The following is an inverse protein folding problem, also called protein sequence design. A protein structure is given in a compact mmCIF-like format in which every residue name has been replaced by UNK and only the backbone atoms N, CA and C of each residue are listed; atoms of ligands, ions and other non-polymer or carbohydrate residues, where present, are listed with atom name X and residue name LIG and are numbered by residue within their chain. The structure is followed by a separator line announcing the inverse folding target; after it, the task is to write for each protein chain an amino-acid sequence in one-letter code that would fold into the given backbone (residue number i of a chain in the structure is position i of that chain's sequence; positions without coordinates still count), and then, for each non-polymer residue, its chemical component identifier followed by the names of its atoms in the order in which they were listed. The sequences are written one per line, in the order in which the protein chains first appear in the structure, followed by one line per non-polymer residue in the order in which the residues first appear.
data_IF_661665740889
#
_entry.id   IF_661665740889
#
_cell.length_a   1.000
_cell.length_b   1.000
_cell.length_c   1.000
_cell.angle_alpha   90.00
_cell.angle_beta   90.00
_cell.angle_gamma   90.00
#
_symmetry.space_group_name_H-M   'P 1'
#
loop_
_entity.id
_entity.type
_entity.pdbx_description
1 polymer ?
#
# COMPACT_ATOMS: atom_id res chain seq x y z
N UNK A 1 -38.54 -14.19 16.00
CA UNK A 1 -37.97 -13.54 17.01
C UNK A 1 -36.49 -12.78 16.87
N UNK A 2 -35.27 -13.74 16.48
CA UNK A 2 -34.05 -13.45 16.19
C UNK A 2 -34.05 -12.12 14.92
N UNK A 3 -34.65 -12.42 13.59
CA UNK A 3 -35.14 -11.72 12.47
C UNK A 3 -35.52 -10.09 12.87
N UNK A 4 -36.44 -10.55 13.60
CA UNK A 4 -37.46 -9.24 13.95
C UNK A 4 -36.25 -8.09 14.80
N UNK A 5 -35.80 -8.69 15.94
CA UNK A 5 -34.53 -8.28 16.87
C UNK A 5 -33.53 -7.79 15.89
N UNK A 6 -33.21 -8.52 14.62
CA UNK A 6 -32.01 -7.76 13.86
C UNK A 6 -32.42 -6.64 13.16
N UNK A 7 -33.54 -6.69 12.02
CA UNK A 7 -34.67 -5.56 11.91
C UNK A 7 -34.49 -4.15 12.89
N UNK A 8 -34.71 -4.31 13.73
CA UNK A 8 -35.26 -3.58 14.85
C UNK A 8 -33.93 -2.83 15.16
N UNK A 9 -32.97 -3.17 15.40
CA UNK A 9 -31.83 -2.85 15.67
C UNK A 9 -31.38 -2.19 14.63
N UNK A 10 -31.55 -3.26 12.89
CA UNK A 10 -31.13 -2.09 12.24
C UNK A 10 -31.55 -0.77 11.60
N UNK A 11 -33.00 -0.34 11.64
CA UNK A 11 -33.72 0.45 11.89
C UNK A 11 -32.97 1.86 13.12
N UNK A 12 -33.30 1.18 14.22
CA UNK A 12 -32.74 2.05 15.56
C UNK A 12 -31.43 2.79 15.01
N UNK A 13 -30.50 1.80 14.39
CA UNK A 13 -28.86 2.17 14.09
C UNK A 13 -29.10 3.36 12.79
N UNK A 14 -29.89 3.09 11.72
CA UNK A 14 -30.18 3.86 10.40
C UNK A 14 -30.53 5.30 11.37
N UNK A 15 -31.81 5.13 12.27
CA UNK A 15 -32.41 6.60 12.67
C UNK A 15 -31.05 7.14 14.12
N UNK A 16 -29.54 6.89 14.73
CA UNK A 16 -28.94 7.42 15.09
C UNK A 16 -27.94 8.14 13.69
N UNK A 17 -27.91 7.36 12.33
CA UNK A 17 -26.91 7.45 11.60
C UNK A 17 -27.78 8.90 10.72
N UNK A 18 -28.91 9.01 10.94
CA UNK A 18 -30.07 10.05 10.12
C UNK A 18 -29.82 11.41 10.79
N UNK A 19 -30.07 10.95 12.54
CA UNK A 19 -30.03 11.88 13.93
C UNK A 19 -29.03 12.91 13.71
N UNK A 20 -27.20 11.71 13.58
CA UNK A 20 -26.49 12.99 13.13
C UNK A 20 -26.65 14.00 12.06
N UNK A 21 -27.19 13.70 10.71
CA UNK A 21 -26.90 14.90 9.90
C UNK A 21 -26.09 14.47 8.74
N UNK A 22 -26.39 14.64 7.48
CA UNK A 22 -25.70 14.52 6.16
C UNK A 22 -25.28 15.77 5.51
N UNK A 23 -24.13 15.55 5.05
CA UNK A 23 -22.56 16.47 4.31
C UNK A 23 -22.64 16.14 3.12
N UNK A 24 -22.69 16.97 1.88
CA UNK A 24 -22.72 16.44 0.42
C UNK A 24 -23.45 15.14 0.34
N UNK A 25 -24.70 14.61 0.71
CA UNK A 25 -25.54 13.75 0.64
C UNK A 25 -25.48 12.59 1.19
N UNK A 26 -24.31 12.48 1.91
CA UNK A 26 -23.00 11.46 2.98
C UNK A 26 -23.75 11.59 4.33
N UNK A 27 -23.46 10.85 5.29
CA UNK A 27 -23.43 11.05 6.78
C UNK A 27 -22.10 11.50 7.28
N UNK A 28 -22.33 12.03 7.89
CA UNK A 28 -20.92 13.31 8.32
C UNK A 28 -20.04 12.61 9.10
N UNK A 29 -20.06 10.77 9.57
CA UNK A 29 -19.20 10.09 9.80
C UNK A 29 -17.98 10.08 8.68
N UNK A 30 -18.61 10.15 7.11
CA UNK A 30 -17.71 10.06 6.64
C UNK A 30 -16.80 10.45 5.98
N UNK A 31 -16.74 12.05 6.44
CA UNK A 31 -16.24 13.47 6.21
C UNK A 31 -15.05 13.02 7.53
N UNK A 32 -15.46 12.38 8.71
CA UNK A 32 -14.57 12.51 9.93
C UNK A 32 -13.58 11.23 9.36
N UNK A 33 -13.87 10.37 8.72
CA UNK A 33 -13.32 8.78 8.41
C UNK A 33 -12.22 8.99 7.26
N UNK A 34 -12.55 10.32 5.97
CA UNK A 34 -12.27 10.42 5.07
C UNK A 34 -10.79 11.05 5.68
N UNK A 35 -10.86 12.24 6.56
CA UNK A 35 -9.97 13.22 7.12
C UNK A 35 -8.98 12.65 8.02
N UNK A 36 -9.64 11.19 8.55
CA UNK A 36 -8.61 10.83 9.64
C UNK A 36 -7.73 10.04 8.50
N UNK A 37 -8.02 8.75 7.85
CA UNK A 37 -7.52 8.29 6.53
C UNK A 37 -6.51 9.29 6.03
N UNK A 38 -7.10 9.78 5.58
CA UNK A 38 -5.91 11.04 4.57
C UNK A 38 -4.66 11.61 5.72
N UNK A 39 -5.05 11.90 6.99
CA UNK A 39 -3.85 12.22 7.71
C UNK A 39 -2.83 11.01 8.25
N UNK A 40 -3.67 10.22 8.32
CA UNK A 40 -2.62 8.90 8.92
C UNK A 40 -2.16 8.32 7.64
N UNK A 41 -2.43 8.43 6.00
CA UNK A 41 -1.79 8.19 4.82
C UNK A 41 -0.52 9.18 4.36
N UNK A 42 -0.66 10.61 4.84
CA UNK A 42 0.24 11.74 5.49
C UNK A 42 1.37 10.86 6.46
N UNK A 43 0.91 10.45 7.55
CA UNK A 43 2.08 10.36 8.13
C UNK A 43 2.22 8.43 7.77
N UNK A 44 1.71 7.78 7.60
CA UNK A 44 2.54 6.25 6.68
C UNK A 44 3.87 6.83 5.79
N UNK A 45 2.89 7.29 4.41
CA UNK A 45 4.07 7.85 3.26
C UNK A 45 5.10 8.44 3.43
N UNK A 46 4.69 9.22 4.37
CA UNK A 46 5.33 10.61 5.14
C UNK A 46 6.92 9.79 5.34
N UNK A 47 6.66 9.04 6.49
CA UNK A 47 7.94 7.89 7.07
C UNK A 47 8.60 7.36 5.61
N UNK A 48 8.05 6.51 5.49
CA UNK A 48 8.60 5.93 4.11
C UNK A 48 9.33 6.18 3.15
N UNK A 49 9.00 7.81 2.67
CA UNK A 49 9.16 8.29 1.43
C UNK A 49 10.95 8.80 2.33
N UNK A 50 11.47 8.71 3.60
CA UNK A 50 12.61 9.22 4.02
C UNK A 50 13.16 7.99 4.58
N UNK A 51 12.75 6.97 4.82
CA UNK A 51 12.87 5.27 5.49
C UNK A 51 14.20 4.98 4.39
N UNK A 52 14.26 4.72 3.54
CA UNK A 52 15.85 4.45 2.55
C UNK A 52 16.71 5.35 2.78
N UNK A 53 16.26 6.36 2.38
CA UNK A 53 17.32 7.78 2.75
C UNK A 53 17.71 7.68 3.80
N UNK A 54 16.90 8.22 4.81
CA UNK A 54 17.83 8.11 6.36
C UNK A 54 18.14 6.80 6.71
N UNK A 55 18.12 5.56 6.37
CA UNK A 55 19.00 4.91 6.73
C UNK A 55 20.44 4.51 5.55
N UNK A 56 20.51 4.72 4.59
CA UNK A 56 21.49 4.43 3.59
C UNK A 56 22.57 6.19 4.08
N UNK A 57 21.92 7.12 4.25
CA UNK A 57 23.04 8.16 4.39
C UNK A 57 23.34 8.81 5.44
N UNK A 58 22.65 7.81 6.12
CA UNK A 58 22.19 8.35 7.92
C UNK A 58 22.62 7.21 9.14
N UNK A 59 21.59 6.90 9.46
CA UNK A 59 21.65 5.84 10.39
C UNK A 59 22.50 4.25 10.30
N UNK A 60 22.68 4.02 9.22
CA UNK A 60 23.44 2.85 9.09
C UNK A 60 24.83 2.85 8.68
N UNK A 61 25.38 4.55 9.23
CA UNK A 61 26.74 4.49 9.04
C UNK A 61 27.39 4.24 9.90
N UNK A 62 28.88 4.08 10.24
CA UNK A 62 29.51 3.55 11.22
C UNK A 62 29.69 4.18 12.61
N UNK A 63 29.27 5.80 12.21
CA UNK A 63 29.15 6.68 13.58
C UNK A 63 27.85 6.57 14.30
N UNK A 64 26.62 5.72 13.94
CA UNK A 64 25.15 6.05 14.55
C UNK A 64 24.32 4.21 14.49
N UNK A 65 24.95 3.52 13.65
CA UNK A 65 25.00 2.35 13.57
C UNK A 65 25.48 1.57 14.84
N UNK A 66 25.82 1.53 15.29
CA UNK A 66 26.51 0.98 16.75
C UNK A 66 24.95 1.11 17.62
N UNK A 67 24.84 2.54 17.59
CA UNK A 67 23.44 2.96 19.33
C UNK A 67 22.67 2.31 18.72
N UNK A 68 22.03 1.69 17.77
CA UNK A 68 20.76 1.28 17.59
C UNK A 68 20.38 0.12 18.31
N UNK A 69 19.11 0.33 18.83
CA UNK A 69 18.92 -1.38 20.07
C UNK A 69 18.69 -2.66 18.96
N UNK A 70 19.31 -3.92 19.08
CA UNK A 70 18.86 -4.70 18.29
C UNK A 70 19.10 -4.94 16.61
N UNK A 71 19.80 -3.93 16.40
CA UNK A 71 20.51 -3.99 15.08
C UNK A 71 21.36 -4.68 14.72
N UNK A 72 22.20 -4.97 16.10
CA UNK A 72 23.25 -6.07 15.14
C UNK A 72 22.65 -7.72 15.26
N UNK A 73 21.50 -7.39 16.09
CA UNK A 73 20.34 -9.50 16.19
C UNK A 73 20.12 -9.00 14.58
N UNK A 74 19.60 -8.11 14.00
CA UNK A 74 18.34 -8.15 13.23
C UNK A 74 19.64 -8.36 12.08
N UNK A 75 20.74 -7.67 11.61
CA UNK A 75 21.84 -8.09 10.83
C UNK A 75 22.38 -9.17 11.21
N UNK A 76 22.95 -9.87 11.87
CA UNK A 76 22.93 -11.16 11.96
C UNK A 76 21.88 -12.10 11.10
N UNK A 77 20.69 -11.96 11.71
CA UNK A 77 19.56 -12.82 11.42
C UNK A 77 19.33 -12.93 9.96
N UNK A 78 19.60 -11.43 9.21
CA UNK A 78 19.77 -11.37 7.61
C UNK A 78 20.63 -11.86 7.05
N UNK A 79 21.92 -12.10 7.53
CA UNK A 79 23.13 -12.22 7.07
C UNK A 79 23.20 -13.68 7.55
N UNK A 80 22.58 -14.54 7.92
CA UNK A 80 22.08 -15.70 8.39
C UNK A 80 21.87 -16.38 7.04
N UNK A 81 21.25 -15.68 6.08
CA UNK A 81 19.86 -16.31 5.27
C UNK A 81 20.49 -15.63 3.97
N UNK A 82 20.77 -14.52 4.13
CA UNK A 82 21.42 -13.61 2.47
C UNK A 82 22.97 -13.40 2.53
N UNK A 83 23.92 -13.71 3.32
CA UNK A 83 25.23 -13.35 3.22
C UNK A 83 25.74 -11.69 3.69
N UNK A 84 27.08 -11.88 3.75
CA UNK A 84 27.27 -10.80 4.37
C UNK A 84 26.21 -9.09 3.87
N UNK A 85 25.69 -8.21 4.36
CA UNK A 85 25.56 -7.03 3.88
C UNK A 85 26.11 -5.45 4.31
N UNK A 86 26.19 -5.04 3.57
CA UNK A 86 26.95 -3.53 3.32
C UNK A 86 25.71 -2.57 3.88
N UNK A 87 25.59 -1.20 3.76
CA UNK A 87 24.91 -0.20 4.50
C UNK A 87 23.43 -0.23 3.62
N UNK A 88 23.66 -0.21 1.83
CA UNK A 88 22.70 -0.18 1.24
C UNK A 88 21.65 -1.87 1.12
N UNK A 89 22.35 -2.97 0.93
CA UNK A 89 21.19 -4.01 1.00
C UNK A 89 21.18 -4.55 2.33
N UNK A 90 21.73 -4.05 3.68
CA UNK A 90 21.13 -4.14 4.59
C UNK A 90 19.84 -2.61 5.07
N UNK A 91 19.63 -1.71 4.52
CA UNK A 91 18.69 -1.15 3.95
C UNK A 91 17.30 -1.44 3.58
N UNK A 92 18.07 -1.93 2.33
CA UNK A 92 16.92 -2.70 1.79
C UNK A 92 16.10 -3.29 2.01
N UNK A 93 17.29 -4.30 2.85
CA UNK A 93 16.23 -5.77 3.58
C UNK A 93 15.26 -5.36 4.80
N UNK A 94 15.61 -4.12 5.19
CA UNK A 94 14.58 -3.57 6.58
C UNK A 94 13.51 -3.02 6.06
N UNK A 95 13.64 -2.35 4.89
CA UNK A 95 12.62 -1.63 3.78
C UNK A 95 11.62 -2.92 3.90
N UNK A 96 11.90 -4.13 2.98
CA UNK A 96 11.72 -5.16 2.47
C UNK A 96 10.49 -5.46 3.60
N UNK A 97 11.29 -5.69 4.80
CA UNK A 97 10.76 -6.82 5.95
C UNK A 97 9.30 -5.95 6.62
N UNK A 98 9.69 -4.40 6.81
CA UNK A 98 8.73 -3.35 7.04
C UNK A 98 7.98 -3.77 6.02
N UNK A 99 8.06 -3.21 5.10
CA UNK A 99 6.87 -3.70 3.95
C UNK A 99 6.20 -4.54 3.95
N UNK A 100 6.89 -5.41 3.94
CA UNK A 100 5.68 -7.05 4.34
C UNK A 100 5.11 -6.87 5.61
N UNK A 101 5.52 -6.57 6.69
CA UNK A 101 5.07 -6.81 7.87
C UNK A 101 3.56 -5.81 7.86
N UNK A 102 3.79 -4.94 7.18
CA UNK A 102 2.47 -3.52 7.68
C UNK A 102 1.37 -4.06 6.34
N UNK A 103 2.15 -5.17 5.27
CA UNK A 103 0.83 -5.99 4.98
C UNK A 103 0.11 -6.90 5.54
N UNK A 104 1.18 -7.84 6.38
CA UNK A 104 0.92 -9.04 7.12
C UNK A 104 -0.42 -8.47 8.13
N UNK A 105 0.34 -7.53 9.46
CA UNK A 105 -0.26 -7.77 10.38
C UNK A 105 -1.73 -6.83 10.18
N UNK A 106 -2.35 -6.57 9.26
CA UNK A 106 -3.84 -6.02 9.22
C UNK A 106 -4.58 -7.14 9.19
N UNK A 107 -4.37 -8.11 9.04
CA UNK A 107 -4.91 -9.70 8.91
C UNK A 107 -4.93 -10.28 10.85
N UNK A 108 -4.45 -9.71 11.51
CA UNK A 108 -4.11 -9.92 12.99
C UNK A 108 -4.83 -8.96 13.69
N UNK A 109 -4.97 -7.68 13.39
CA UNK A 109 -5.67 -6.27 13.80
C UNK A 109 -7.00 -6.96 13.30
N UNK A 110 -8.04 -7.15 12.28
CA UNK A 110 -9.32 -7.30 11.73
C UNK A 110 -9.62 -8.52 13.26
N UNK A 111 -8.84 -9.10 13.02
CA UNK A 111 -9.47 -10.37 13.95
C UNK A 111 -9.91 -10.04 15.16
N UNK A 112 -8.79 -9.46 16.18
CA UNK A 112 -8.47 -9.21 17.22
C UNK A 112 -9.80 -7.68 17.38
N UNK A 113 -10.21 -6.99 16.06
CA UNK A 113 -11.23 -6.20 16.49
C UNK A 113 -12.53 -6.71 16.35
N UNK A 114 -12.59 -7.65 15.64
CA UNK A 114 -13.64 -8.61 15.43
C UNK A 114 -14.32 -9.32 16.70
N UNK A 115 -13.64 -10.05 17.17
CA UNK A 115 -13.52 -10.74 18.03
C UNK A 115 -13.59 -10.76 19.84
N UNK A 116 -12.96 -9.11 19.70
CA UNK A 116 -12.12 -9.24 21.82
C UNK A 116 -12.36 -6.97 22.03
N UNK A 117 -11.86 -6.58 20.85
CA UNK A 117 -11.56 -5.06 21.47
C UNK A 117 -12.47 -4.41 20.56
N UNK A 118 -13.15 -4.47 19.34
CA UNK A 118 -14.48 -3.92 18.68
C UNK A 118 -13.71 -2.98 17.79
N UNK A 119 -13.67 -2.49 16.96
CA UNK A 119 -13.22 -1.33 15.60
C UNK A 119 -12.80 -0.25 16.50
N UNK A 120 -13.77 0.58 16.93
CA UNK A 120 -13.35 1.96 17.51
C UNK A 120 -11.75 1.80 18.35
N UNK A 121 -11.80 0.89 19.29
CA UNK A 121 -11.15 0.49 19.75
C UNK A 121 -9.61 0.58 18.92
N UNK A 122 -9.44 -0.51 18.48
CA UNK A 122 -8.09 -1.07 18.06
C UNK A 122 -7.84 0.42 16.79
N UNK A 123 -8.88 0.75 16.04
CA UNK A 123 -8.30 2.80 15.49
C UNK A 123 -7.15 3.42 16.47
N UNK A 124 -8.13 3.40 17.59
CA UNK A 124 -7.45 4.23 18.54
C UNK A 124 -6.14 3.89 19.13
N UNK A 125 -6.01 2.11 19.23
CA UNK A 125 -4.99 1.81 19.67
C UNK A 125 -3.47 1.94 19.05
N UNK A 126 -3.81 1.77 17.22
CA UNK A 126 -3.44 1.87 15.93
C UNK A 126 -2.91 2.92 15.92
N UNK A 127 -4.01 4.25 15.64
CA UNK A 127 -3.33 5.63 15.71
C UNK A 127 -2.44 6.14 16.98
N UNK A 128 -2.70 5.55 18.09
CA UNK A 128 -1.64 5.82 19.07
C UNK A 128 -0.14 4.95 19.06
N UNK A 129 -0.22 3.84 18.33
CA UNK A 129 1.22 3.07 18.42
C UNK A 129 1.59 3.80 17.04
N UNK A 130 0.99 4.34 16.13
CA UNK A 130 1.58 5.13 15.00
C UNK A 130 1.99 6.51 15.55
N UNK A 131 1.57 7.22 16.14
CA UNK A 131 2.25 8.51 16.73
C UNK A 131 3.47 8.33 17.85
N UNK A 132 3.30 7.32 18.42
CA UNK A 132 4.37 6.75 19.57
C UNK A 132 5.61 6.15 18.41
N UNK A 133 4.97 5.67 17.36
CA UNK A 133 6.28 5.58 16.60
C UNK A 133 6.96 6.10 15.89
N UNK A 134 6.21 7.30 15.42
CA UNK A 134 6.51 8.21 14.55
C UNK A 134 7.67 9.12 15.30
N UNK A 135 6.82 9.64 16.35
CA UNK A 135 7.95 9.98 17.61
C UNK A 135 9.42 9.64 17.76
N UNK A 136 9.12 7.94 17.85
CA UNK A 136 10.09 7.47 18.37
C UNK A 136 11.73 7.07 17.00
N UNK A 137 11.10 7.56 15.34
CA UNK A 137 11.90 7.56 14.53
C UNK A 137 12.99 8.71 14.82
N UNK A 138 12.35 9.63 15.82
CA UNK A 138 13.12 11.06 16.03
C UNK A 138 14.66 10.81 17.55
N UNK A 139 14.77 9.50 17.20
CA UNK A 139 15.52 8.89 18.61
C UNK A 139 16.07 7.72 17.87
N UNK A 140 17.64 7.71 17.60
CA UNK A 140 18.46 6.92 17.03
C UNK A 140 18.39 5.09 17.11
N UNK A 141 18.29 5.36 18.61
CA UNK A 141 18.09 4.38 19.51
C UNK A 141 17.08 3.20 19.31
N UNK A 142 15.97 3.74 19.05
CA UNK A 142 14.60 3.25 19.25
C UNK A 142 14.23 3.18 18.05
N UNK A 143 14.81 3.10 16.55
CA UNK A 143 14.71 3.37 15.13
C UNK A 143 13.43 1.76 15.05
N UNK A 144 14.36 0.64 15.60
CA UNK A 144 13.65 -0.68 15.25
C UNK A 144 12.52 -1.08 16.11
N UNK A 145 12.22 -0.54 17.01
CA UNK A 145 11.20 0.10 17.82
C UNK A 145 10.00 0.49 17.64
N UNK A 146 10.40 2.11 16.98
CA UNK A 146 9.52 2.59 16.12
C UNK A 146 9.11 1.92 14.70
N UNK A 147 9.67 1.10 14.01
CA UNK A 147 8.89 0.25 13.24
C UNK A 147 8.19 -0.57 13.24
N UNK A 148 8.62 -1.38 14.69
CA UNK A 148 7.80 -2.38 15.08
C UNK A 148 5.95 -1.59 15.41
N UNK A 149 5.96 -0.32 16.06
CA UNK A 149 5.25 0.08 16.81
C UNK A 149 4.19 0.79 15.36
N UNK A 150 4.83 1.00 14.24
CA UNK A 150 4.29 1.66 12.87
C UNK A 150 3.74 0.27 12.35
N UNK A 151 4.04 -0.98 12.33
CA UNK A 151 3.63 -1.87 11.93
C UNK A 151 2.55 -2.29 12.73
N UNK A 152 2.81 -2.69 13.75
CA UNK A 152 1.56 -3.00 14.68
C UNK A 152 0.73 -1.92 14.52
N UNK A 153 0.68 -0.65 14.87
CA UNK A 153 0.04 0.12 14.81
C UNK A 153 -0.85 0.13 13.03
N UNK A 154 -0.40 0.12 12.36
CA UNK A 154 -1.12 0.30 10.85
C UNK A 154 -1.92 -1.11 11.10
N UNK A 155 -1.18 -2.31 11.60
CA UNK A 155 -1.78 -3.75 11.23
C UNK A 155 -3.00 -3.56 12.43
N UNK A 156 -3.23 -2.80 13.39
CA UNK A 156 -4.34 -2.35 14.27
C UNK A 156 -5.67 -0.75 13.47
N UNK A 157 -5.32 -0.10 13.07
CA UNK A 157 -5.92 0.66 12.04
C UNK A 157 -6.55 0.47 10.95
N UNK A 158 -5.56 0.25 9.80
CA UNK A 158 -6.15 0.05 8.26
C UNK A 158 -7.25 -0.82 8.18
N UNK A 159 -7.41 -2.02 8.75
CA UNK A 159 -8.49 -2.66 8.62
C UNK A 159 -10.01 -2.18 8.61
N UNK A 160 -9.82 -1.61 10.23
CA UNK A 160 -10.87 -1.42 10.91
C UNK A 160 -11.58 0.36 10.51
N UNK A 161 -10.92 1.27 9.86
CA UNK A 161 -11.02 2.37 9.71
C UNK A 161 -11.96 1.66 8.59
N UNK A 162 -11.39 1.27 7.44
CA UNK A 162 -11.99 0.92 6.35
C UNK A 162 -13.61 0.11 6.56
N UNK A 163 -13.64 -0.86 7.37
CA UNK A 163 -14.69 -1.43 8.11
C UNK A 163 -15.83 -0.48 8.34
N UNK A 164 -15.38 0.62 9.30
CA UNK A 164 -16.29 1.14 9.92
C UNK A 164 -17.36 1.89 8.81
N UNK A 165 -16.32 2.75 7.42
CA UNK A 165 -16.57 3.17 6.35
C UNK A 165 -18.08 2.57 5.88
N UNK A 166 -17.45 1.42 5.40
CA UNK A 166 -19.12 0.20 5.17
C UNK A 166 -20.31 0.24 5.99
N UNK A 167 -19.65 0.58 7.75
CA UNK A 167 -21.04 0.66 9.27
C UNK A 167 -21.47 1.75 8.40
N UNK A 168 -21.33 2.98 8.33
CA UNK A 168 -21.66 4.17 7.64
C UNK A 168 -23.51 3.89 6.78
N UNK A 169 -23.38 2.77 6.39
CA UNK A 169 -24.73 2.64 5.14
C UNK A 169 -25.23 1.42 5.45
N UNK A 170 -26.60 1.51 5.02
CA UNK A 170 -27.41 0.13 5.36
C UNK A 170 -26.87 -1.06 3.94
N UNK A 171 -27.38 -2.02 4.17
CA UNK A 171 -26.71 -3.11 3.31
C UNK A 171 -28.09 -2.54 1.98
N UNK A 172 -27.32 -2.83 0.95
CA UNK A 172 -28.19 -2.60 -0.69
C UNK A 172 -28.10 -0.96 -0.72
N UNK A 173 -27.47 -0.06 0.02
CA UNK A 173 -27.27 1.37 -0.21
C UNK A 173 -26.27 1.83 -1.13
N UNK A 174 -26.89 1.99 -2.39
CA UNK A 174 -26.09 2.36 -3.51
C UNK A 174 -24.82 3.41 -3.05
N UNK A 175 -25.10 3.89 -2.18
CA UNK A 175 -24.06 5.92 -1.54
C UNK A 175 -22.86 4.89 -1.35
N UNK A 176 -22.95 3.32 -0.49
CA UNK A 176 -21.99 2.68 -0.21
C UNK A 176 -20.50 2.57 -1.28
N UNK A 177 -20.41 2.91 -2.52
CA UNK A 177 -19.82 2.29 -3.52
C UNK A 177 -19.86 3.75 -3.41
N UNK A 178 -19.66 4.85 -3.96
CA UNK A 178 -19.48 6.01 -3.89
C UNK A 178 -18.64 6.37 -2.28
N UNK A 179 -19.03 6.12 -1.11
CA UNK A 179 -18.20 6.30 -0.15
C UNK A 179 -16.61 5.62 -0.36
N UNK A 180 -16.86 4.64 -0.36
CA UNK A 180 -15.13 4.24 -0.90
C UNK A 180 -14.80 4.91 -2.10
N UNK A 181 -15.25 5.00 -2.75
CA UNK A 181 -14.22 6.17 -3.67
C UNK A 181 -14.13 7.49 -3.38
N UNK A 182 -14.82 8.05 -2.11
CA UNK A 182 -14.60 9.14 -2.03
C UNK A 182 -13.00 8.65 -0.52
N UNK A 183 -13.51 7.65 0.05
CA UNK A 183 -12.37 7.56 1.02
C UNK A 183 -11.36 7.05 0.43
N UNK A 184 -10.77 6.82 -0.99
CA UNK A 184 -10.09 6.27 -1.44
C UNK A 184 -9.15 7.34 -2.31
N UNK A 185 -10.00 8.20 -2.60
CA UNK A 185 -9.46 10.12 -2.25
C UNK A 185 -8.37 10.49 -1.63
N UNK A 186 -9.04 10.20 0.22
CA UNK A 186 -8.13 10.44 1.00
C UNK A 186 -7.16 9.94 1.08
N UNK A 187 -6.87 8.64 0.85
CA UNK A 187 -5.85 7.84 0.96
C UNK A 187 -5.11 8.55 -0.15
N UNK A 188 -5.01 8.81 -1.36
CA UNK A 188 -4.51 9.26 -2.23
C UNK A 188 -3.82 11.23 -1.74
N UNK A 189 -4.96 11.89 -1.68
CA UNK A 189 -4.39 13.52 -1.12
C UNK A 189 -3.32 13.01 -0.24
N UNK A 190 -3.42 12.53 1.57
CA UNK A 190 -2.39 11.87 2.07
C UNK A 190 -1.20 11.81 2.05
N UNK A 191 -1.21 10.36 0.89
CA UNK A 191 0.12 10.18 0.17
C UNK A 191 1.09 11.24 -0.90
N UNK A 192 -0.19 12.34 -1.18
CA UNK A 192 0.59 13.22 -2.39
C UNK A 192 1.69 14.51 -1.60
N UNK A 193 0.60 14.33 -0.33
CA UNK A 193 1.07 15.80 0.52
C UNK A 193 2.30 15.48 1.01
N UNK A 194 2.69 13.55 1.66
CA UNK A 194 3.36 13.27 2.49
C UNK A 194 5.10 13.62 2.22
N UNK A 195 5.25 13.46 1.25
CA UNK A 195 6.18 13.53 0.54
C UNK A 195 6.96 14.80 0.58
N UNK A 196 5.87 15.68 0.21
CA UNK A 196 5.75 16.78 -0.14
C UNK A 196 6.84 17.63 0.83
N UNK A 197 5.84 17.52 2.65
CA UNK A 197 6.17 17.88 3.41
C UNK A 197 6.98 17.71 4.54
N UNK A 198 6.80 16.32 4.58
CA UNK A 198 7.78 15.42 5.54
C UNK A 198 9.05 15.16 4.66
N UNK A 199 8.95 15.12 3.51
CA UNK A 199 10.40 14.86 2.71
C UNK A 199 11.12 16.10 2.60
N UNK A 200 10.63 17.12 2.41
CA UNK A 200 11.51 18.39 2.26
C UNK A 200 11.65 18.83 3.97
N UNK A 201 11.05 18.66 4.82
CA UNK A 201 11.78 18.84 6.17
C UNK A 201 13.00 17.48 6.36
N UNK A 202 12.73 16.34 5.89
CA UNK A 202 13.74 15.49 6.39
C UNK A 202 14.74 15.74 5.32
N UNK A 203 14.68 15.94 4.09
CA UNK A 203 15.76 16.56 3.39
C UNK A 203 16.82 17.84 3.87
N UNK A 204 15.92 18.91 3.77
CA UNK A 204 16.53 20.22 3.99
C UNK A 204 16.53 20.87 5.10
N UNK A 205 15.82 20.04 6.43
CA UNK A 205 16.16 20.43 7.32
C UNK A 205 16.74 19.43 8.66
N UNK A 206 16.16 18.73 8.77
CA UNK A 206 16.66 17.22 9.23
C UNK A 206 15.96 15.78 9.03
N UNK A 207 16.54 14.91 9.16
CA UNK A 207 15.65 13.38 9.48
C UNK A 207 14.49 13.73 10.17
N UNK A 208 14.55 14.06 11.46
CA UNK A 208 13.97 13.77 12.73
C UNK A 208 12.84 14.98 12.32
N UNK A 209 12.64 15.75 11.56
CA UNK A 209 11.65 17.01 11.36
C UNK A 209 10.81 16.13 10.59
N UNK A 210 11.56 15.70 9.37
CA UNK A 210 10.21 14.86 8.28
C UNK A 210 9.61 13.88 9.24
N UNK A 211 10.43 13.25 10.55
CA UNK A 211 9.57 12.21 11.06
C UNK A 211 8.38 12.66 12.12
N UNK A 212 8.76 14.03 12.80
CA UNK A 212 8.01 14.44 13.85
C UNK A 212 6.92 14.68 12.86
N UNK A 213 6.89 15.69 11.53
CA UNK A 213 5.98 15.91 10.60
C UNK A 213 4.94 14.64 10.63
N UNK A 214 5.55 13.72 10.59
CA UNK A 214 4.50 12.31 9.95
C UNK A 214 3.86 12.11 11.71
N UNK A 215 4.34 12.45 12.48
CA UNK A 215 4.11 12.50 13.89
C UNK A 215 2.72 13.23 14.50
N UNK A 216 2.66 14.33 13.93
CA UNK A 216 2.18 15.39 13.98
C UNK A 216 0.83 14.70 13.02
N UNK A 217 1.11 14.73 12.39
CA UNK A 217 -0.18 14.59 11.31
C UNK A 217 -1.10 13.23 11.88
N UNK A 218 -0.04 12.41 12.28
CA UNK A 218 -1.14 11.27 13.24
C UNK A 218 -1.97 11.44 14.22
N UNK A 219 -1.25 12.64 15.39
CA UNK A 219 -1.76 13.12 16.07
C UNK A 219 -3.19 14.26 15.55
N UNK A 220 -2.74 14.67 14.70
CA UNK A 220 -4.54 15.31 14.00
C UNK A 220 -5.37 14.19 13.76
N UNK A 221 -4.59 13.34 13.23
CA UNK A 221 -5.79 12.03 11.98
C UNK A 221 -6.27 11.68 13.82
N UNK A 222 -5.95 11.15 14.67
CA UNK A 222 -6.14 10.88 16.02
C UNK A 222 -6.79 11.52 16.74
N UNK A 223 -7.21 13.06 16.53
CA UNK A 223 -7.89 14.30 17.54
C UNK A 223 -9.07 13.97 16.27
N UNK A 224 -8.81 14.05 15.14
CA UNK A 224 -10.29 14.34 14.44
C UNK A 224 -11.14 12.69 14.28
N UNK A 225 -10.51 11.58 14.75
CA UNK A 225 -10.95 10.07 14.91
C UNK A 225 -11.80 10.57 16.35
N UNK A 226 -11.09 10.70 17.61
CA UNK A 226 -11.90 10.89 19.00
C UNK A 226 -12.88 12.12 18.98
N UNK A 227 -12.85 12.73 18.30
CA UNK A 227 -13.76 13.53 17.46
C UNK A 227 -14.91 13.81 17.15
N UNK A 228 -15.24 12.38 15.93
CA UNK A 228 -16.06 11.80 15.08
C UNK A 228 -16.34 10.63 15.80
N UNK A 229 -15.66 9.53 16.86
CA UNK A 229 -16.26 8.54 17.69
C UNK A 229 -18.11 8.47 17.77
N UNK A 230 -18.18 9.26 18.66
CA UNK A 230 -19.72 10.21 18.56
C UNK A 230 -20.63 9.40 17.28
N UNK A 231 -19.93 10.11 16.35
CA UNK A 231 -21.14 10.00 14.92
C UNK A 231 -20.77 8.74 14.42
N UNK A 232 -20.25 7.51 14.34
CA UNK A 232 -19.87 6.61 13.84
C UNK A 232 -20.60 5.28 14.32
N UNK A 233 -20.54 4.04 13.55
CA UNK A 233 -21.39 3.15 14.09
C UNK A 233 -20.71 2.51 15.55
N UNK A 234 -21.50 1.97 16.12
CA UNK A 234 -21.22 1.36 17.48
C UNK A 234 -20.57 0.35 16.79
N UNK A 235 -19.43 -0.32 17.88
CA UNK A 235 -19.09 -1.51 18.04
C UNK A 235 -19.72 -2.99 18.47
N UNK A 236 -19.62 -3.39 16.80
CA UNK A 236 -20.75 -4.59 16.60
C UNK A 236 -19.71 -5.91 17.58
N UNK A 237 -19.66 -6.45 18.46
CA UNK A 237 -18.42 -7.81 18.53
C UNK A 237 -18.91 -8.69 18.09
N UNK A 238 -18.72 -9.26 16.80
CA UNK A 238 -19.19 -10.70 16.19
C UNK A 238 -19.15 -11.76 17.28
N UNK A 239 -20.11 -12.03 18.11
CA UNK A 239 -20.61 -13.24 18.92
C UNK A 239 -20.11 -14.54 17.99
N UNK A 240 -19.27 -15.03 17.89
CA UNK A 240 -18.43 -16.71 17.51
C UNK A 240 -20.19 -16.90 17.84
N UNK A 241 -21.35 -16.71 16.59
CA UNK A 241 -21.93 -17.62 16.27
C UNK A 241 -21.28 -18.75 15.36
N UNK A 242 -20.65 -19.81 15.95
CA UNK A 242 -19.89 -20.69 15.56
C UNK A 242 -21.41 -21.35 14.88
N UNK A 243 -21.69 -21.11 13.15
CA UNK A 243 -22.50 -20.99 11.97
C UNK A 243 -21.98 -22.58 12.34
N UNK A 244 -22.59 -23.51 12.21
CA UNK A 244 -22.78 -24.82 12.06
C UNK A 244 -22.57 -24.47 10.03
N UNK A 245 -21.46 -24.38 10.26
CA UNK A 245 -21.25 -24.25 8.72
C UNK A 245 -21.02 -25.64 8.31
N UNK A 246 -22.19 -26.78 7.83
CA UNK A 246 -22.23 -28.11 7.27
C UNK A 246 -20.97 -28.01 6.48
N UNK A 247 -20.00 -28.74 6.68
CA UNK A 247 -18.52 -29.37 6.84
C UNK A 247 -18.93 -29.64 5.38
N UNK A 248 -19.51 -29.03 4.37
CA UNK A 248 -19.42 -29.89 2.61
C UNK A 248 -18.76 -29.79 2.34
N UNK A 249 -18.06 -30.08 1.65
CA UNK A 249 -16.41 -30.65 0.54
C UNK A 249 -16.73 -29.40 -0.38
N UNK A 250 -15.76 -28.55 -0.68
CA UNK A 250 -15.73 -28.08 -1.78
C UNK A 250 -16.28 -28.85 -3.29
N UNK A 251 -16.93 -28.07 -3.84
CA UNK A 251 -17.42 -28.83 -4.94
C UNK A 251 -16.65 -28.29 -6.48
N UNK A 252 -16.31 -28.85 -7.69
CA UNK A 252 -15.66 -28.51 -8.48
C UNK A 252 -15.24 -27.09 -9.06
N UNK A 253 -16.18 -26.42 -8.98
CA UNK A 253 -16.10 -25.12 -9.39
C UNK A 253 -15.55 -24.12 -8.23
N UNK A 254 -15.62 -24.26 -7.37
CA UNK A 254 -15.44 -23.59 -6.05
C UNK A 254 -13.85 -23.82 -5.77
N UNK A 255 -13.44 -25.27 -6.31
CA UNK A 255 -12.28 -25.62 -6.64
C UNK A 255 -11.62 -25.28 -7.34
N UNK A 256 -11.78 -24.72 -8.34
CA UNK A 256 -11.38 -24.12 -9.48
C UNK A 256 -10.77 -22.22 -9.08
N UNK A 257 -11.92 -21.99 -8.78
CA UNK A 257 -11.57 -20.83 -8.01
C UNK A 257 -10.60 -20.34 -6.88
N UNK A 258 -10.45 -21.59 -5.89
CA UNK A 258 -9.36 -21.23 -4.91
C UNK A 258 -7.83 -21.69 -6.19
N UNK A 259 -7.79 -22.77 -6.81
CA UNK A 259 -6.56 -22.80 -7.59
C UNK A 259 -6.21 -21.61 -8.07
N UNK A 260 -7.38 -21.21 -8.95
CA UNK A 260 -7.00 -19.42 -9.75
C UNK A 260 -6.29 -18.21 -8.79
N UNK A 261 -6.83 -18.73 -7.99
CA UNK A 261 -6.32 -17.43 -6.81
C UNK A 261 -4.73 -18.05 -6.57
N UNK A 262 -4.54 -19.12 -6.13
CA UNK A 262 -3.33 -19.67 -5.41
C UNK A 262 -1.98 -19.76 -6.96
N UNK A 263 -2.94 -20.28 -8.18
CA UNK A 263 -1.98 -19.62 -9.86
C UNK A 263 -1.21 -18.86 -9.82
N UNK A 264 -2.54 -17.51 -9.49
CA UNK A 264 -2.37 -16.23 -9.90
C UNK A 264 -1.11 -15.51 -8.49
N UNK A 265 -1.13 -16.11 -7.43
CA UNK A 265 -0.47 -15.17 -6.27
C UNK A 265 0.75 -15.71 -6.41
N UNK A 266 1.68 -15.74 -7.07
CA UNK A 266 2.98 -16.31 -7.42
C UNK A 266 3.60 -14.85 -8.46
N UNK A 267 2.97 -14.51 -9.64
CA UNK A 267 3.22 -13.64 -10.32
C UNK A 267 2.43 -11.99 -9.71
N UNK A 268 1.82 -12.31 -8.85
CA UNK A 268 0.66 -11.07 -8.24
C UNK A 268 1.56 -10.60 -7.14
N UNK A 269 3.05 -11.96 -6.53
CA UNK A 269 3.94 -11.31 -5.86
C UNK A 269 5.05 -10.71 -6.03
N UNK A 270 5.37 -10.96 -7.16
CA UNK A 270 6.32 -10.41 -8.45
C UNK A 270 6.66 -9.07 -9.11
N UNK A 271 4.89 -8.68 -8.84
CA UNK A 271 4.93 -7.40 -9.33
C UNK A 271 4.75 -6.59 -8.22
N UNK A 272 4.27 -7.25 -6.84
CA UNK A 272 4.13 -6.24 -5.95
C UNK A 272 5.84 -6.62 -5.29
N UNK A 273 6.69 -7.35 -5.65
CA UNK A 273 8.59 -7.21 -5.55
C UNK A 273 8.88 -6.19 -6.72
N UNK A 274 8.56 -6.01 -7.58
CA UNK A 274 8.70 -5.16 -8.70
C UNK A 274 8.46 -3.68 -8.47
N UNK A 275 7.40 -3.56 -8.42
CA UNK A 275 6.31 -2.15 -7.78
C UNK A 275 7.07 -1.50 -6.50
N UNK A 276 7.23 -2.51 -5.71
CA UNK A 276 7.91 -2.05 -4.52
C UNK A 276 9.30 -1.23 -4.31
N UNK A 277 9.79 -1.42 -5.37
CA UNK A 277 11.64 -0.78 -5.72
C UNK A 277 11.24 0.48 -5.79
N UNK A 278 9.97 1.60 -6.03
CA UNK A 278 9.62 2.78 -6.28
C UNK A 278 9.81 3.41 -4.75
N UNK A 279 9.63 3.02 -3.65
CA UNK A 279 10.19 3.15 -2.69
C UNK A 279 11.36 2.37 -1.77
N UNK A 280 12.30 2.11 -2.99
CA UNK A 280 13.91 1.48 -2.48
C UNK A 280 14.56 1.86 -3.53
N UNK A 281 14.72 1.52 -4.77
CA UNK A 281 15.87 2.15 -5.06
C UNK A 281 15.46 2.75 -6.35
N UNK A 282 14.47 3.36 -6.94
CA UNK A 282 14.06 4.62 -7.21
C UNK A 282 14.36 5.33 -6.94
N UNK A 283 14.03 5.65 -5.27
CA UNK A 283 14.66 6.77 -4.18
C UNK A 283 16.09 7.02 -4.78
N UNK A 284 16.77 5.83 -4.38
CA UNK A 284 18.11 5.99 -4.19
C UNK A 284 18.69 6.41 -5.43
N UNK A 285 18.22 6.00 -7.12
CA UNK A 285 18.35 6.28 -8.73
C UNK A 285 17.75 8.09 -8.47
N UNK A 286 16.94 8.32 -7.77
CA UNK A 286 16.83 9.42 -7.29
C UNK A 286 17.24 10.49 -6.91
N UNK A 287 17.97 9.92 -5.79
CA UNK A 287 18.64 10.81 -5.09
C UNK A 287 20.71 11.06 -6.09
N UNK A 288 21.32 10.10 -6.26
CA UNK A 288 22.36 10.04 -6.61
C UNK A 288 22.46 10.11 -8.08
N UNK A 289 21.84 9.50 -8.81
CA UNK A 289 22.06 9.31 -10.27
C UNK A 289 20.77 10.09 -11.27
N UNK A 290 20.16 11.34 -10.64
CA UNK A 290 19.09 12.36 -11.12
C UNK A 290 20.24 13.56 -11.06
N UNK A 291 19.73 14.14 -12.33
CA UNK A 291 19.77 15.99 -12.34
C UNK A 291 18.43 16.31 -12.03
N UNK A 292 18.36 16.83 -10.60
CA UNK A 292 17.45 17.25 -10.25
C UNK A 292 17.25 18.94 -9.99
N UNK A 293 18.16 19.60 -10.93
CA UNK A 293 17.93 20.67 -11.07
C UNK A 293 16.62 21.67 -11.61
N UNK A 294 16.09 22.43 -11.12
CA UNK A 294 14.90 23.35 -12.36
C UNK A 294 15.07 24.47 -12.41
N UNK A 295 15.36 25.29 -13.28
CA UNK A 295 15.61 26.93 -13.76
C UNK A 295 14.31 27.25 -14.16
N UNK A 296 13.70 28.09 -12.42
CA UNK A 296 12.17 28.43 -12.65
C UNK A 296 12.57 30.11 -12.56
N UNK A 297 11.72 30.47 -13.43
CA UNK A 297 12.01 32.21 -13.75
C UNK A 297 13.44 32.89 -13.70
N UNK A 298 14.48 31.57 -13.62
CA UNK A 298 16.16 32.14 -13.45
C UNK A 298 16.47 32.35 -11.96
N UNK A 299 15.45 31.65 -11.41
CA UNK A 299 15.99 30.71 -9.68
C UNK A 299 15.92 29.04 -9.76
N UNK A 300 18.00 29.31 -9.85
CA UNK A 300 17.47 27.65 -9.86
C UNK A 300 17.73 26.48 -7.94
N UNK A 301 16.71 26.12 -8.50
CA UNK A 301 16.43 24.94 -7.37
C UNK A 301 16.09 23.96 -7.56
N UNK A 302 16.54 23.00 -6.58
CA UNK A 302 16.58 21.25 -6.69
C UNK A 302 15.57 20.88 -5.62
N UNK A 303 14.70 19.63 -6.69
CA UNK A 303 13.53 18.85 -6.55
C UNK A 303 14.05 18.46 -5.42
N UNK A 304 13.77 18.23 -3.99
CA UNK A 304 13.62 17.15 -2.46
C UNK A 304 13.84 15.82 -3.53
N UNK A 305 13.99 15.05 -3.08
CA UNK A 305 14.20 13.39 -3.76
C UNK A 305 12.98 12.80 -3.52
N UNK A 306 12.09 12.66 -2.26
CA UNK A 306 11.13 12.62 -1.76
C UNK A 306 10.00 13.25 -2.69
N UNK A 307 10.14 14.42 -3.23
CA UNK A 307 9.18 14.60 -4.01
C UNK A 307 8.87 13.72 -5.50
N UNK A 308 9.31 13.01 -6.10
CA UNK A 308 9.30 12.56 -7.01
C UNK A 308 8.63 10.83 -6.51
N UNK A 309 8.42 10.58 -5.24
CA UNK A 309 7.25 9.73 -5.06
C UNK A 309 5.86 10.39 -4.84
N UNK A 310 5.29 11.93 -4.89
CA UNK A 310 3.90 12.49 -5.17
C UNK A 310 3.44 12.23 -6.38
N UNK A 311 4.61 11.80 -7.29
CA UNK A 311 4.05 11.99 -8.89
C UNK A 311 2.98 10.67 -9.03
N UNK A 312 3.19 9.50 -8.40
CA UNK A 312 1.93 8.15 -8.18
C UNK A 312 1.08 8.82 -7.52
N UNK A 313 0.85 8.89 -6.53
CA UNK A 313 -0.81 9.61 -5.97
C UNK A 313 -1.60 10.54 -6.68
N UNK A 314 -1.08 11.39 -7.00
CA UNK A 314 -0.86 12.32 -8.21
C UNK A 314 -1.54 11.97 -9.58
N UNK A 315 -0.96 11.11 -9.92
CA UNK A 315 -1.35 10.30 -11.42
C UNK A 315 -2.40 9.21 -11.42
N UNK A 316 -2.80 8.21 -9.64
CA UNK A 316 -3.78 7.91 -9.97
C UNK A 316 -4.83 8.86 -9.59
N UNK A 317 -4.89 10.27 -9.30
CA UNK A 317 -6.29 10.82 -9.74
C UNK A 317 -5.90 11.00 -11.10
N UNK A 318 -5.53 11.90 -11.27
CA UNK A 318 -5.31 12.41 -12.83
C UNK A 318 -5.62 11.16 -13.95
N UNK A 319 -5.27 9.84 -13.88
CA UNK A 319 -5.19 8.46 -14.92
C UNK A 319 -6.62 8.09 -14.55
N UNK A 320 -6.87 7.87 -13.40
CA UNK A 320 -8.15 6.46 -12.75
C UNK A 320 -9.46 7.12 -13.95
N UNK A 321 -9.64 8.10 -14.25
CA UNK A 321 -10.95 8.68 -14.96
C UNK A 321 -10.22 8.33 -16.50
N UNK A 322 -9.65 8.42 -17.35
CA UNK A 322 -9.20 8.21 -18.44
C UNK A 322 -9.11 6.91 -18.49
N UNK A 323 -8.33 5.71 -17.94
CA UNK A 323 -8.55 4.27 -17.86
C UNK A 323 -9.90 4.36 -17.60
N UNK A 324 -10.61 4.35 -16.69
CA UNK A 324 -11.88 3.95 -16.52
C UNK A 324 -12.58 4.22 -17.80
N UNK A 325 -12.94 5.53 -18.23
CA UNK A 325 -13.30 6.11 -19.78
C UNK A 325 -13.30 5.03 -20.94
N UNK A 326 -11.36 4.72 -20.86
CA UNK A 326 -11.01 3.61 -22.07
C UNK A 326 -11.57 2.64 -21.88
N UNK A 327 -11.61 2.13 -20.65
CA UNK A 327 -12.04 0.36 -20.29
C UNK A 327 -13.46 0.69 -20.68
N UNK A 328 -14.41 1.41 -20.62
CA UNK A 328 -15.74 1.32 -20.82
C UNK A 328 -15.98 1.78 -22.43
N UNK A 329 -15.03 2.55 -22.84
CA UNK A 329 -15.40 2.76 -24.23
C UNK A 329 -14.79 1.68 -24.98
N UNK A 330 -13.71 0.67 -24.75
CA UNK A 330 -13.47 -0.41 -24.94
C UNK A 330 -14.42 -1.61 -24.73
N UNK A 331 -15.60 -1.44 -23.73
CA UNK A 331 -16.17 -3.00 -23.07
C UNK A 331 -17.86 -2.45 -24.67
N UNK A 332 -18.12 -1.11 -25.01
CA UNK A 332 -19.05 -1.09 -26.22
C UNK A 332 -18.46 -1.15 -27.48
N UNK A 333 -17.54 -1.51 -27.42
CA UNK A 333 -16.91 -1.85 -28.70
C UNK A 333 -16.63 -3.46 -28.61
N UNK A 334 -16.92 -4.24 -27.63
CA UNK A 334 -16.46 -5.54 -27.30
C UNK A 334 -15.02 -5.80 -27.28
N UNK A 335 -14.19 -5.05 -27.61
CA UNK A 335 -12.46 -5.37 -27.30
C UNK A 335 -12.06 -5.40 -25.86
N UNK A 336 -12.77 -4.71 -24.82
CA UNK A 336 -12.15 -5.03 -23.65
C UNK A 336 -11.57 -5.73 -23.26
N UNK A 337 -10.41 -6.02 -23.05
CA UNK A 337 -9.23 -7.01 -22.04
C UNK A 337 -9.94 -7.79 -21.14
N UNK A 338 -10.01 -9.08 -21.12
CA UNK A 338 -10.14 -9.86 -20.03
C UNK A 338 -9.73 -9.44 -18.39
N UNK A 339 -10.55 -9.82 -17.84
CA UNK A 339 -9.40 -9.35 -15.94
C UNK A 339 -8.45 -10.20 -16.53
N UNK A 340 -7.37 -10.99 -16.67
CA UNK A 340 -6.23 -12.10 -16.58
C UNK A 340 -5.30 -11.00 -17.64
N UNK A 341 -6.06 -10.72 -19.11
CA UNK A 341 -5.26 -9.88 -19.85
C UNK A 341 -5.02 -8.15 -19.22
N UNK A 342 -5.95 -8.05 -18.40
CA UNK A 342 -5.53 -6.45 -17.77
C UNK A 342 -4.11 -6.65 -16.51
N UNK A 343 -4.54 -7.83 -15.88
CA UNK A 343 -3.22 -8.06 -14.90
C UNK A 343 -1.90 -8.14 -15.72
N UNK A 344 -2.20 -8.93 -16.44
CA UNK A 344 -0.81 -9.32 -17.32
C UNK A 344 -0.13 -7.90 -18.10
N UNK A 345 -1.22 -6.89 -18.46
CA UNK A 345 -0.78 -5.50 -18.87
C UNK A 345 -0.21 -4.83 -18.19
N UNK A 346 -0.23 -5.34 -16.54
CA UNK A 346 0.05 -4.28 -15.43
C UNK A 346 1.41 -4.69 -15.17
N UNK A 347 1.83 -5.73 -15.13
CA UNK A 347 2.87 -6.58 -15.53
C UNK A 347 3.83 -6.26 -16.34
N UNK A 348 3.36 -5.78 -17.30
CA UNK A 348 4.35 -5.13 -18.32
C UNK A 348 5.03 -3.98 -18.58
N UNK A 349 3.79 -3.11 -18.36
CA UNK A 349 3.75 -2.11 -17.54
C UNK A 349 4.66 -1.43 -17.28
N UNK A 350 4.81 -2.35 -15.47
CA UNK A 350 6.12 -2.41 -14.93
C UNK A 350 7.08 -2.72 -15.58
N UNK A 351 7.15 -3.83 -16.25
CA UNK A 351 8.47 -4.08 -16.89
C UNK A 351 8.56 -2.85 -17.91
N UNK A 352 8.14 -2.18 -18.91
CA UNK A 352 8.11 -0.94 -19.45
C UNK A 352 8.71 0.22 -18.71
N UNK A 353 8.15 0.62 -17.77
CA UNK A 353 8.92 1.37 -16.79
C UNK A 353 9.95 1.79 -15.84
N UNK A 354 10.55 0.50 -15.82
CA UNK A 354 12.03 -0.16 -15.75
C UNK A 354 13.22 -0.59 -16.80
N UNK A 355 12.45 -0.55 -17.90
CA UNK A 355 13.27 -0.49 -19.15
C UNK A 355 13.35 1.25 -19.57
N UNK A 356 12.70 2.12 -19.22
CA UNK A 356 12.72 3.39 -19.02
C UNK A 356 13.76 3.80 -18.50
N UNK A 357 14.15 3.40 -16.98
CA UNK A 357 14.96 3.32 -16.03
C UNK A 357 16.48 2.92 -16.50
N UNK A 358 16.39 1.67 -17.13
CA UNK A 358 17.55 1.26 -17.61
C UNK A 358 18.14 2.17 -19.26
N UNK A 359 17.09 2.52 -19.83
CA UNK A 359 17.52 3.56 -20.93
C UNK A 359 17.93 4.71 -20.25
N UNK A 360 17.51 5.39 -19.38
CA UNK A 360 17.96 6.39 -18.66
C UNK A 360 19.59 6.73 -18.38
N UNK A 361 19.70 4.99 -17.28
CA UNK A 361 20.63 4.53 -16.78
C UNK A 361 22.12 4.28 -18.29
N UNK A 362 21.90 3.67 -18.88
CA UNK A 362 22.69 3.27 -19.99
C UNK A 362 22.99 4.97 -20.72
N UNK A 363 22.17 5.76 -20.86
CA UNK A 363 22.09 7.14 -22.04
C UNK A 363 23.06 8.31 -20.67
N UNK A 364 22.68 8.40 -19.77
CA UNK A 364 23.62 9.00 -18.51
C UNK A 364 24.79 8.28 -18.29
N UNK A 365 25.44 7.51 -18.73
CA UNK A 365 26.75 6.83 -18.45
C UNK A 365 27.16 7.08 -17.13
N UNK A 366 28.13 8.01 -17.00
CA UNK A 366 29.02 8.54 -16.07
C UNK A 366 28.33 9.72 -15.24
N UNK A 367 27.31 10.31 -16.20
CA UNK A 367 26.59 11.63 -15.87
C UNK A 367 25.30 11.53 -15.07
N UNK A 368 24.24 12.62 -14.40
CA UNK A 368 23.10 12.43 -14.01
C UNK A 368 22.41 12.35 -15.20
N UNK A 369 21.54 11.66 -15.01
CA UNK A 369 20.13 11.85 -15.57
C UNK A 369 19.29 12.87 -15.88
N UNK A 370 18.42 13.12 -16.62
CA UNK A 370 17.30 14.05 -16.51
C UNK A 370 16.29 13.81 -15.60
N UNK A 371 15.78 14.32 -14.88
CA UNK A 371 14.31 14.01 -13.87
C UNK A 371 13.59 13.75 -14.77
N UNK A 372 13.25 13.88 -15.98
CA UNK A 372 12.25 13.46 -17.06
C UNK A 372 11.93 12.31 -17.41
N UNK A 373 13.40 11.53 -17.10
CA UNK A 373 13.13 9.90 -16.88
C UNK A 373 12.40 9.40 -15.74
N UNK A 374 12.43 9.95 -14.52
CA UNK A 374 12.05 9.24 -12.95
C UNK A 374 10.02 9.95 -13.48
N UNK A 375 10.33 11.42 -14.09
CA UNK A 375 8.30 11.38 -14.48
C UNK A 375 7.75 10.40 -15.60
N UNK A 376 8.40 9.70 -16.62
CA UNK A 376 8.08 9.00 -17.52
C UNK A 376 8.49 7.46 -16.61
N UNK A 377 9.00 7.27 -15.92
CA UNK A 377 8.96 5.96 -14.95
C UNK A 377 7.53 6.21 -14.27
N UNK A 378 7.36 6.95 -13.99
CA UNK A 378 5.91 7.18 -12.84
C UNK A 378 4.83 7.38 -13.54
N UNK A 379 4.70 7.91 -14.90
CA UNK A 379 3.34 7.58 -15.58
C UNK A 379 2.90 6.21 -16.22
N UNK A 380 4.55 5.59 -16.31
CA UNK A 380 4.30 3.72 -17.04
C UNK A 380 3.44 3.26 -15.75
N UNK A 381 4.30 3.39 -14.54
CA UNK A 381 3.91 2.68 -13.51
C UNK A 381 2.89 2.75 -12.64
N UNK A 382 2.32 3.56 -12.77
CA UNK A 382 0.66 3.88 -12.23
C UNK A 382 0.02 3.74 -13.00
N UNK A 383 0.38 3.88 -14.62
CA UNK A 383 -1.17 2.95 -15.18
C UNK A 383 -1.27 1.98 -14.96
N UNK A 384 0.20 1.00 -15.18
CA UNK A 384 0.35 -0.32 -14.72
C UNK A 384 -0.23 -1.24 -13.60
N UNK A 385 0.02 -0.22 -12.33
CA UNK A 385 -0.68 -0.24 -10.86
C UNK A 385 -2.36 -0.34 -11.61
N UNK A 386 -3.04 0.73 -11.90
CA UNK A 386 -4.62 0.66 -11.99
C UNK A 386 -4.63 -0.43 -12.81
N UNK A 387 -4.07 -0.90 -13.94
CA UNK A 387 -4.21 -2.83 -14.53
C UNK A 387 -4.46 -4.09 -13.58
N UNK A 388 -3.55 -3.66 -12.44
CA UNK A 388 -3.40 -4.76 -11.48
C UNK A 388 -3.96 -4.73 -10.31
N UNK A 389 -4.15 -3.64 -9.89
CA UNK A 389 -3.95 -4.07 -7.97
C UNK A 389 -5.45 -3.73 -7.81
N UNK A 390 -6.44 -2.81 -8.56
CA UNK A 390 -7.79 -3.29 -8.37
C UNK A 390 -9.20 -4.31 -9.27
N UNK A 391 -8.14 -4.54 -10.07
CA UNK A 391 -8.50 -5.40 -11.17
C UNK A 391 -8.17 -6.98 -10.49
N UNK A 392 -7.74 -7.22 -9.45
CA UNK A 392 -7.00 -8.24 -8.85
C UNK A 392 -7.83 -8.37 -7.58
N UNK A 393 -8.61 -7.82 -7.28
CA UNK A 393 -9.18 -7.30 -5.81
C UNK A 393 -10.98 -7.78 -6.27
N UNK A 394 -10.87 -7.31 -7.60
CA UNK A 394 -12.17 -8.06 -7.86
C UNK A 394 -12.45 -8.79 -8.67
N UNK A 395 -10.97 -9.86 -9.37
CA UNK A 395 -10.97 -10.80 -9.71
C UNK A 395 -11.42 -11.91 -8.31
N UNK A 396 -10.70 -11.79 -7.21
CA UNK A 396 -10.88 -12.43 -6.07
C UNK A 396 -12.72 -12.91 -5.30
N UNK A 397 -12.85 -11.35 -5.74
CA UNK A 397 -14.43 -11.33 -5.16
C UNK A 397 -15.53 -11.83 -6.12
N UNK A 398 -14.97 -12.48 -7.30
CA UNK A 398 -16.14 -12.58 -8.25
C UNK A 398 -15.65 -14.19 -8.58
N UNK A 399 -14.70 -15.15 -7.96
CA UNK A 399 -14.10 -16.47 -7.92
C UNK A 399 -13.98 -17.08 -7.01
N UNK A 400 -14.00 -16.57 -5.82
CA UNK A 400 -13.70 -16.90 -4.62
C UNK A 400 -15.16 -17.46 -4.13
N UNK A 401 -15.10 -19.11 -3.42
CA UNK A 401 -15.98 -19.06 -2.99
C UNK A 401 -17.17 -18.60 -1.63
N UNK A 402 -17.91 -18.36 -1.86
CA UNK A 402 -18.87 -17.29 -0.99
C UNK A 402 -18.40 -17.28 0.57
N UNK A 403 -18.34 -19.00 0.98
CA UNK A 403 -17.79 -19.05 2.57
C UNK A 403 -16.42 -18.97 2.67
N UNK A 404 -15.75 -18.80 1.49
CA UNK A 404 -14.35 -18.72 1.49
C UNK A 404 -13.62 -17.29 1.79
N UNK A 405 -14.74 -16.43 1.41
CA UNK A 405 -14.34 -15.39 0.45
C UNK A 405 -13.01 -14.24 1.03
N UNK A 406 -13.25 -14.10 2.55
CA UNK A 406 -12.36 -13.60 3.22
C UNK A 406 -11.29 -14.28 3.29
N UNK A 407 -10.83 -15.11 3.41
CA UNK A 407 -10.00 -16.50 3.14
C UNK A 407 -9.30 -16.12 2.15
N UNK A 408 -9.60 -16.46 1.19
CA UNK A 408 -9.20 -15.70 -0.39
C UNK A 408 -8.79 -14.75 -0.56
N UNK A 409 -9.32 -13.69 0.14
CA UNK A 409 -8.80 -12.00 0.07
C UNK A 409 -7.78 -11.93 1.11
N UNK A 410 -7.66 -12.62 2.14
CA UNK A 410 -6.55 -12.71 3.18
C UNK A 410 -5.59 -13.40 1.86
N UNK A 411 -5.88 -14.54 1.26
CA UNK A 411 -4.58 -14.95 0.58
C UNK A 411 -3.99 -13.75 -0.48
N UNK A 412 -5.23 -13.41 -1.20
CA UNK A 412 -4.33 -12.08 -2.17
C UNK A 412 -3.61 -11.27 -1.31
N UNK A 413 -4.10 -10.50 -0.22
CA UNK A 413 -3.49 -9.90 0.25
C UNK A 413 -1.85 -9.88 1.04
N UNK A 414 -1.64 -11.55 0.80
CA UNK A 414 -0.52 -11.90 1.63
C UNK A 414 0.59 -12.49 0.21
N UNK A 415 0.07 -11.95 -1.12
CA UNK A 415 0.44 -11.19 -2.62
C UNK A 415 1.98 -10.13 -2.34
N UNK A 416 1.12 -9.31 -1.04
CA UNK A 416 1.94 -8.04 -1.31
C UNK A 416 2.86 -7.82 0.01
N UNK A 417 2.46 -9.25 0.87
CA UNK A 417 3.14 -9.56 2.05
C UNK A 417 4.70 -9.94 1.39
N UNK A 418 4.05 -10.80 0.64
CA UNK A 418 5.80 -11.90 -0.12
C UNK A 418 6.78 -10.85 -1.33
N UNK A 419 5.68 -10.14 -1.68
CA UNK A 419 5.96 -8.88 -2.53
C UNK A 419 6.79 -8.20 -2.04
N UNK A 420 6.59 -7.51 -0.78
CA UNK A 420 7.17 -6.44 0.18
C UNK A 420 8.38 -7.24 0.58
N UNK A 421 8.90 -8.69 1.18
CA UNK A 421 9.82 -9.20 1.71
C UNK A 421 10.72 -9.38 0.16
N UNK A 422 10.54 -10.09 -1.26
CA UNK A 422 11.26 -9.69 -2.47
C UNK A 422 11.81 -8.83 -2.50
N UNK A 423 11.03 -7.37 -2.29
CA UNK A 423 11.33 -6.25 -2.65
C UNK A 423 12.52 -5.76 -2.07
N UNK A 424 12.64 -6.18 -0.58
CA UNK A 424 13.87 -5.96 -0.03
C UNK A 424 14.88 -6.59 -0.60
N UNK A 425 14.71 -8.14 -0.73
CA UNK A 425 16.09 -8.93 -1.16
C UNK A 425 16.02 -8.40 -3.01
N UNK A 426 15.63 -8.42 -4.09
CA UNK A 426 16.10 -7.95 -5.03
C UNK A 426 16.62 -6.35 -4.87
N UNK A 427 16.18 -5.32 -3.94
CA UNK A 427 17.13 -4.27 -3.53
C UNK A 427 18.16 -4.04 -3.18
N UNK A 428 18.06 -5.98 -2.24
CA UNK A 428 19.68 -5.63 -2.17
C UNK A 428 20.89 -6.00 -3.13
N UNK A 429 20.56 -6.28 -4.07
CA UNK A 429 21.40 -6.03 -5.22
C UNK A 429 21.67 -5.16 -6.24
N UNK A 430 21.16 -3.51 -5.98
CA UNK A 430 21.63 -2.45 -6.10
C UNK A 430 22.74 -1.92 -6.27
N UNK A 431 23.46 -1.92 -4.87
CA UNK A 431 24.86 -1.75 -4.96
C UNK A 431 26.08 -3.32 -5.90
N UNK A 432 25.79 -3.91 -5.88
CA UNK A 432 26.46 -5.06 -6.66
C UNK A 432 26.15 -5.20 -8.00
N UNK A 433 25.41 -4.43 -8.83
CA UNK A 433 25.11 -4.20 -10.18
C UNK A 433 25.38 -3.06 -10.83
N UNK A 434 25.64 -3.45 -12.24
CA UNK A 434 25.22 -1.96 -12.78
C UNK A 434 24.23 -1.58 -13.07
N UNK A 435 24.07 0.18 -12.95
CA UNK A 435 22.59 0.66 -12.78
C UNK A 435 21.59 -0.40 -13.98
N UNK A 436 21.92 0.00 -15.22
CA UNK A 436 21.06 -0.46 -16.31
C UNK A 436 20.72 -1.80 -16.53
N UNK A 437 21.86 -3.05 -15.88
CA UNK A 437 21.43 -4.09 -15.65
C UNK A 437 21.00 -4.66 -14.57
N UNK A 438 20.80 -3.60 -13.25
CA UNK A 438 19.88 -3.71 -12.13
C UNK A 438 18.00 -3.83 -13.03
N UNK A 439 18.00 -2.72 -13.17
CA UNK A 439 17.16 -2.54 -13.88
C UNK A 439 16.50 -3.29 -15.14
N UNK A 440 17.22 -3.44 -15.83
CA UNK A 440 16.89 -4.90 -17.20
C UNK A 440 16.22 -6.02 -16.01
N UNK A 441 16.84 -6.47 -15.05
CA UNK A 441 16.75 -7.48 -14.04
C UNK A 441 15.56 -7.30 -13.64
N UNK A 442 15.20 -6.45 -13.14
CA UNK A 442 13.49 -6.03 -12.31
C UNK A 442 12.91 -6.21 -13.67
N UNK A 443 12.75 -5.69 -14.81
CA UNK A 443 12.48 -5.40 -15.80
C UNK A 443 11.86 -6.90 -16.54
N UNK A 444 13.13 -7.77 -16.46
CA UNK A 444 12.43 -9.33 -16.83
C UNK A 444 11.49 -10.18 -15.89
N UNK A 445 11.95 -9.18 -14.73
CA UNK A 445 11.10 -10.36 -13.70
C UNK A 445 9.99 -9.67 -13.94
N UNK A 446 9.46 -8.45 -13.89
CA UNK A 446 7.96 -8.00 -14.34
C UNK A 446 7.22 -8.19 -15.03
N UNK A 447 8.47 -8.79 -16.64
CA UNK A 447 8.18 -9.33 -17.87
C UNK A 447 7.61 -11.06 -17.58
N UNK A 448 8.15 -11.46 -16.90
CA UNK A 448 7.86 -13.12 -16.47
C UNK A 448 6.70 -13.32 -15.71
N UNK A 449 6.17 -12.49 -14.89
CA UNK A 449 5.29 -12.40 -14.01
C UNK A 449 4.08 -12.49 -15.21
N UNK A 450 3.87 -10.99 -16.03
CA UNK A 450 3.42 -10.76 -17.08
C UNK A 450 3.03 -11.78 -18.19
N UNK A 451 4.09 -12.34 -18.28
CA UNK A 451 3.83 -14.48 -19.06
C UNK A 451 3.65 -15.27 -18.36
N UNK A 452 3.50 -15.52 -17.02
CA UNK A 452 3.02 -16.30 -16.40
C UNK A 452 1.36 -16.19 -16.43
N UNK A 453 0.96 -15.01 -15.88
CA UNK A 453 -0.40 -14.72 -16.26
C UNK A 453 -1.17 -15.37 -17.15
N UNK A 454 -0.39 -15.07 -18.72
CA UNK A 454 -0.76 -14.95 -19.62
C UNK A 454 -0.85 -16.64 -19.61
N UNK A 455 0.20 -17.44 -19.63
CA UNK A 455 0.55 -19.04 -19.97
C UNK A 455 -0.85 -19.37 -18.83
N UNK A 456 -1.29 -18.84 -17.44
CA UNK A 456 -2.16 -19.39 -17.00
C UNK A 456 -3.52 -19.33 -17.83
N UNK A 457 -3.75 -18.23 -18.22
CA UNK A 457 -4.86 -18.19 -18.63
C UNK A 457 -5.86 -19.31 -19.45
N UNK A 458 -4.99 -20.48 -19.53
CA UNK A 458 -5.95 -21.41 -20.21
C UNK A 458 -6.48 -22.53 -19.13
N UNK A 459 -6.01 -22.60 -18.13
CA UNK A 459 -5.85 -22.96 -17.04
C UNK A 459 -6.79 -22.23 -15.99
N UNK A 460 -7.19 -20.93 -16.38
CA UNK A 460 -8.21 -20.24 -15.33
C UNK A 460 -9.68 -20.32 -16.35
N UNK A 461 -9.62 -20.53 -17.75
CA UNK A 461 -10.44 -20.59 -18.39
C UNK A 461 -12.14 -21.08 -18.11
N UNK A 462 -11.89 -22.23 -16.84
CA UNK A 462 -12.93 -23.04 -16.69
C UNK A 462 -13.14 -22.46 -15.38
N UNK A 463 -13.26 -21.23 -14.54
CA UNK A 463 -12.66 -20.29 -13.27
C UNK A 463 -13.81 -19.30 -13.66
N UNK A 464 -13.59 -19.00 -14.85
CA UNK A 464 -14.11 -17.21 -14.91
C UNK A 464 -15.50 -17.56 -15.32
N UNK A 465 -16.52 -16.98 -14.60
CA UNK A 465 -17.90 -16.66 -15.33
C UNK A 465 -17.78 -15.71 -16.92
N UNK A 466 -18.12 -16.58 -17.85
CA UNK A 466 -18.23 -15.38 -18.93
C UNK A 466 -18.93 -13.66 -18.58
#
# INVERSE_FOLDING_TARGET
MAEHIHAARGLAHQDAIAANGSLFGHPKGLTFLFTTEMWERFSYYGMRSLLVLYMTKYLLLSDHAGDVFGLAGIRRALESVFGPLDVQPLSSQIFGLYTALVYLTPIFGGLLADRVLGQRRMVIIGAVLMAIGHFMMAVERLFLFALLALILGNGAFKPNISTQVGGLYAPGDRRRDRAYSIFYVGINVGAFLAPLVCGTLGEEASWHYGFAAAGVGMLIGLSIYLYAVPLLPPDELQKVQAAQRQARSLDRDEWRGVIAILVLFVPAALFWATYEQAGNTIVLWADANTDRTIDLLGIGAEIPTTWFLAFNPFMIFAFTPFVVAFWTRQATRGSEPSTIAKMALGCFGVAVSYLIMALAAWHAGAAKASWLWLFGYFVVITVAELYLSPVGLSFVTKIAPARMLSMMMGVWLATSFVGGFLAGWLGSFWSRMEKPEFFLMVAAIAALAGLAILASRRLLYGALPE
#
